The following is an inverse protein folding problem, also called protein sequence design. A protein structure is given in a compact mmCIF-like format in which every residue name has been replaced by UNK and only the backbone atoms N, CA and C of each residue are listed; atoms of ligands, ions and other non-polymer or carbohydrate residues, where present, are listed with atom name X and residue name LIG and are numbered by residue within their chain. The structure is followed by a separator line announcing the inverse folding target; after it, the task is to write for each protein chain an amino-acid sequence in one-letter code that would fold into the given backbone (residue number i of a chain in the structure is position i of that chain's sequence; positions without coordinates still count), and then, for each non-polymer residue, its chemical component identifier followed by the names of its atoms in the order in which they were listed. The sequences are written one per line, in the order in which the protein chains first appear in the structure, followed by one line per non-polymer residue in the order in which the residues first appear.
data_IF_065677569316
#
_entry.id   IF_065677569316
#
_cell.length_a   1.000
_cell.length_b   1.000
_cell.length_c   1.000
_cell.angle_alpha   90.00
_cell.angle_beta   90.00
_cell.angle_gamma   90.00
#
_symmetry.space_group_name_H-M   'P 1'
#
loop_
_entity.id
_entity.type
_entity.pdbx_description
1 polymer ?
#
# COMPACT_ATOMS: atom_id res chain seq x y z
N UNK A 1 -18.40 0.39 -1.09
CA UNK A 1 -17.22 0.87 -2.28
C UNK A 1 -16.44 1.54 -1.33
N UNK A 2 -15.05 1.77 -1.55
CA UNK A 2 -14.04 2.06 -0.94
C UNK A 2 -14.08 3.62 -0.87
N UNK A 3 -14.23 4.50 0.46
CA UNK A 3 -14.37 5.89 0.57
C UNK A 3 -13.10 6.49 0.88
N UNK A 4 -12.34 6.98 0.34
CA UNK A 4 -10.55 7.35 1.28
C UNK A 4 -11.41 9.04 1.52
N UNK A 5 -10.51 9.54 2.46
CA UNK A 5 -10.41 10.98 2.61
C UNK A 5 -9.75 11.64 1.35
N UNK A 6 -10.23 12.48 0.86
CA UNK A 6 -9.97 14.29 0.23
C UNK A 6 -8.05 13.86 0.65
N UNK A 7 -6.99 13.79 -0.12
CA UNK A 7 -5.91 14.57 0.26
C UNK A 7 -5.30 12.85 0.34
N UNK A 8 -5.67 11.68 0.29
CA UNK A 8 -5.19 10.47 0.44
C UNK A 8 -4.56 10.05 -0.49
N UNK A 9 -2.90 9.82 -0.13
CA UNK A 9 -1.82 9.89 -0.79
C UNK A 9 -1.90 8.40 -1.61
N UNK A 10 -1.39 8.33 -3.00
CA UNK A 10 -1.41 6.97 -3.43
C UNK A 10 -0.36 6.66 -3.52
N UNK A 11 0.24 5.32 -3.93
CA UNK A 11 1.56 5.12 -4.00
C UNK A 11 1.30 3.45 -4.97
N UNK A 12 2.30 3.65 -6.03
CA UNK A 12 2.32 2.33 -6.95
C UNK A 12 3.13 2.05 -7.07
N UNK A 13 3.44 0.44 -6.43
CA UNK A 13 4.68 -0.37 -6.34
C UNK A 13 4.93 -1.04 -7.94
N UNK A 14 5.67 -0.54 -8.41
CA UNK A 14 6.11 -0.60 -10.16
C UNK A 14 6.26 -1.88 -10.25
N UNK A 15 7.16 -2.63 -9.74
CA UNK A 15 7.45 -3.93 -9.78
C UNK A 15 6.39 -4.68 -9.80
N UNK A 16 6.15 -6.19 -10.64
CA UNK A 16 5.30 -6.82 -10.33
C UNK A 16 5.31 -7.68 -9.19
N UNK A 17 4.09 -7.71 -8.44
CA UNK A 17 4.55 -8.53 -6.91
C UNK A 17 3.83 -9.89 -7.54
N UNK A 18 4.00 -10.51 -6.55
CA UNK A 18 3.19 -12.02 -6.99
C UNK A 18 2.25 -12.16 -5.76
N UNK A 19 0.86 -11.99 -6.27
CA UNK A 19 0.03 -12.17 -5.71
C UNK A 19 -0.19 -12.82 -4.72
N UNK A 20 0.21 -14.59 -4.71
CA UNK A 20 0.89 -15.09 -3.32
C UNK A 20 1.04 -15.01 -1.95
N UNK A 21 2.20 -13.65 -1.99
CA UNK A 21 2.15 -12.97 -1.11
C UNK A 21 0.83 -12.57 -0.05
N UNK A 22 1.02 -12.66 0.64
CA UNK A 22 0.17 -11.97 2.10
C UNK A 22 0.43 -10.66 2.32
N UNK A 23 -0.85 -10.29 2.66
CA UNK A 23 -0.43 -9.11 3.15
C UNK A 23 0.91 -8.41 4.07
N UNK A 24 1.09 -9.30 4.82
CA UNK A 24 2.50 -8.72 5.86
C UNK A 24 3.90 -8.67 4.90
N UNK A 25 3.68 -9.61 4.18
CA UNK A 25 4.68 -9.20 3.10
C UNK A 25 4.88 -7.61 2.67
N UNK A 26 3.50 -7.68 1.81
CA UNK A 26 3.40 -6.40 1.12
C UNK A 26 3.14 -5.26 1.96
N UNK A 27 3.08 -5.23 3.12
CA UNK A 27 3.41 -4.27 4.13
C UNK A 27 4.72 -4.29 4.48
N UNK A 28 5.85 -4.97 5.11
CA UNK A 28 7.13 -5.41 5.02
C UNK A 28 7.60 -4.58 3.56
N UNK A 29 7.36 -4.81 2.50
CA UNK A 29 7.76 -3.96 1.26
C UNK A 29 6.97 -2.59 1.01
N UNK A 30 6.12 -2.49 1.29
CA UNK A 30 5.57 -0.72 1.42
C UNK A 30 6.86 -0.32 2.83
N UNK A 31 6.99 -0.77 4.03
CA UNK A 31 7.79 -0.24 5.00
C UNK A 31 9.29 0.13 4.38
N UNK A 32 10.08 -0.99 3.57
CA UNK A 32 11.37 -0.67 2.98
C UNK A 32 11.21 0.03 2.31
N UNK A 33 10.14 0.69 0.82
CA UNK A 33 9.81 1.44 0.01
C UNK A 33 9.69 2.97 0.53
N UNK A 34 9.29 2.99 1.74
CA UNK A 34 9.06 4.64 2.22
C UNK A 34 10.28 4.49 3.11
N UNK A 35 10.59 3.80 3.89
CA UNK A 35 12.09 4.04 4.47
C UNK A 35 11.79 4.69 5.57
N UNK A 36 12.66 5.61 6.45
CA UNK A 36 12.15 6.41 7.77
C UNK A 36 10.75 7.15 7.64
N UNK A 37 10.38 7.68 6.86
CA UNK A 37 9.22 8.93 6.48
C UNK A 37 8.25 8.59 6.05
N UNK A 38 7.35 7.46 6.39
CA UNK A 38 6.06 7.19 5.38
C UNK A 38 5.24 8.18 5.85
N UNK A 39 4.13 8.19 5.10
CA UNK A 39 3.18 9.52 5.15
C UNK A 39 2.34 8.70 5.92
N UNK A 40 1.89 9.78 6.80
CA UNK A 40 0.52 9.77 7.95
C UNK A 40 -0.49 8.68 7.66
N UNK A 41 -1.14 9.10 6.37
CA UNK A 41 -1.93 8.32 6.01
C UNK A 41 -2.08 7.58 4.44
N UNK A 42 -3.02 6.76 3.73
CA UNK A 42 -2.22 6.27 2.20
C UNK A 42 -2.98 5.52 1.85
N UNK A 43 -2.48 4.61 0.35
CA UNK A 43 -2.88 3.62 0.33
C UNK A 43 -1.79 3.14 -1.23
N UNK A 44 -1.30 1.75 -0.96
CA UNK A 44 -0.31 1.39 -1.59
C UNK A 44 -1.10 0.12 -2.63
N UNK A 45 -0.47 0.46 -4.00
CA UNK A 45 -1.24 -0.51 -4.63
C UNK A 45 -0.20 -1.44 -5.51
N UNK A 46 -0.52 -2.70 -5.20
CA UNK A 46 0.04 -3.88 -5.95
C UNK A 46 -0.59 -4.36 -7.00
N UNK A 47 -0.01 -4.71 -8.03
CA UNK A 47 -0.13 -5.48 -9.17
C UNK A 47 0.21 -6.78 -9.78
N UNK A 48 -0.35 -7.61 -9.43
CA UNK A 48 0.25 -8.55 -10.62
C UNK A 48 1.14 -8.50 -10.94
N UNK A 49 1.85 -9.53 -11.80
CA UNK A 49 2.60 -10.05 -13.03
C UNK A 49 1.94 -9.79 -14.33
N UNK A 50 0.47 -9.63 -14.43
CA UNK A 50 -0.28 -9.82 -15.41
C UNK A 50 -0.83 -8.44 -15.30
N UNK A 51 -1.22 -7.77 -14.64
CA UNK A 51 -2.14 -6.61 -14.06
C UNK A 51 -3.48 -7.02 -14.24
N UNK A 52 -3.71 -8.77 -13.94
CA UNK A 52 -5.16 -8.43 -13.65
C UNK A 52 -5.46 -9.21 -12.63
N UNK A 53 -4.77 -8.40 -11.85
CA UNK A 53 -5.25 -8.35 -9.98
C UNK A 53 -4.43 -7.90 -9.23
N UNK A 54 -5.62 -6.58 -8.39
CA UNK A 54 -4.71 -5.86 -7.76
C UNK A 54 -5.15 -5.93 -5.74
N UNK A 55 -3.89 -5.72 -5.05
CA UNK A 55 -3.90 -5.42 -3.97
C UNK A 55 -3.87 -4.18 -3.03
N UNK A 56 -4.82 -4.10 -2.71
CA UNK A 56 -4.32 -2.15 -1.75
C UNK A 56 -4.30 -2.86 -0.41
N UNK A 57 -2.84 -2.22 -0.03
CA UNK A 57 -2.59 -1.90 1.32
C UNK A 57 -3.45 -0.59 1.78
N UNK A 58 -4.36 -0.12 2.94
CA UNK A 58 -4.25 1.11 3.37
C UNK A 58 -3.82 1.35 4.57
N UNK A 59 -2.73 2.53 5.27
CA UNK A 59 -2.93 2.76 6.14
C UNK A 59 -3.00 4.36 6.63
N UNK A 60 -3.38 3.98 7.99
CA UNK A 60 -4.03 5.69 8.52
C UNK A 60 -3.13 5.63 10.15
N UNK A 61 -2.14 6.20 10.56
CA UNK A 61 -1.62 6.08 11.21
C UNK A 61 -2.49 7.38 12.07
N UNK A 62 -3.49 6.88 12.69
CA UNK A 62 -4.17 7.68 13.70
C UNK A 62 -3.29 7.41 14.78
N UNK A 63 -2.49 8.96 15.34
CA UNK A 63 -1.83 8.56 16.48
C UNK A 63 -3.79 8.67 17.69
N UNK A 64 -3.42 7.72 18.23
CA UNK A 64 -4.13 7.64 19.43
C UNK A 64 -3.42 8.36 20.23
N UNK A 65 -3.61 9.71 21.29
CA UNK A 65 -3.51 10.10 22.11
C UNK A 65 -2.28 9.19 22.58
#
# INVERSE_FOLDING_TARGET
MLRLKPGTQAFLYKAATDMPRGFDRLASMMQECMGCNPPRSGICVFLSRRSDRVKILYWDRVNKL
#
